data_IF_449885113435
#
_entry.id   IF_449885113435
#
_cell.length_a   1.000
_cell.length_b   1.000
_cell.length_c   1.000
_cell.angle_alpha   90.00
_cell.angle_beta   90.00
_cell.angle_gamma   90.00
#
_symmetry.space_group_name_H-M   'P 1'
#
loop_
_entity.id
_entity.type
_entity.pdbx_description
1 polymer ?
#
# COMPACT_ATOMS: atom_id res chain seq x y z
N UNK A 1 64.79 -27.04 50.47
CA UNK A 1 64.20 -27.42 49.73
C UNK A 1 62.88 -26.89 49.62
N UNK A 2 62.62 -25.72 48.95
CA UNK A 2 61.15 -25.42 48.61
C UNK A 2 60.49 -25.59 47.12
N UNK A 3 59.92 -25.96 46.81
CA UNK A 3 59.18 -26.51 45.70
C UNK A 3 58.24 -25.11 45.41
N UNK A 4 58.28 -24.01 44.58
CA UNK A 4 57.26 -23.41 44.54
C UNK A 4 56.18 -23.81 42.85
N UNK A 5 54.96 -24.20 43.49
CA UNK A 5 53.87 -24.27 42.41
C UNK A 5 53.53 -23.23 42.07
N UNK A 6 53.42 -23.14 40.68
CA UNK A 6 53.33 -22.27 40.01
C UNK A 6 52.20 -22.38 39.76
N UNK A 7 50.72 -21.80 39.99
CA UNK A 7 49.08 -21.97 39.60
C UNK A 7 49.40 -21.10 38.48
N UNK A 8 48.74 -21.52 36.95
CA UNK A 8 48.70 -21.05 36.11
C UNK A 8 46.67 -20.58 35.92
N UNK A 9 46.71 -19.37 35.69
CA UNK A 9 44.68 -19.16 36.07
C UNK A 9 44.81 -19.03 34.46
N UNK A 10 44.20 -19.75 33.80
CA UNK A 10 43.93 -20.13 32.40
C UNK A 10 42.47 -18.94 32.66
N UNK A 11 42.49 -17.91 31.74
CA UNK A 11 41.57 -16.54 31.70
C UNK A 11 40.75 -17.31 29.93
N UNK A 12 39.47 -18.04 30.26
CA UNK A 12 38.68 -18.29 29.07
C UNK A 12 38.11 -17.36 28.35
N UNK A 13 38.57 -16.68 27.81
CA UNK A 13 37.73 -15.28 27.11
C UNK A 13 37.01 -16.22 26.31
N UNK A 14 35.62 -16.22 26.80
CA UNK A 14 34.24 -16.13 26.04
C UNK A 14 34.20 -14.80 25.02
N UNK A 15 34.17 -15.43 23.98
CA UNK A 15 33.57 -14.25 23.04
C UNK A 15 31.89 -14.62 23.03
N UNK A 16 31.63 -13.81 23.06
CA UNK A 16 30.14 -13.70 22.82
C UNK A 16 30.16 -12.84 21.39
N UNK A 17 29.79 -14.31 20.07
CA UNK A 17 29.41 -13.94 19.20
C UNK A 17 27.92 -13.26 19.08
N UNK A 18 28.26 -11.58 18.71
CA UNK A 18 26.67 -11.01 18.46
C UNK A 18 26.14 -11.38 17.10
N UNK A 19 25.56 -12.32 16.86
CA UNK A 19 24.46 -12.58 15.55
C UNK A 19 23.60 -11.03 15.78
N UNK A 20 24.63 -10.56 14.89
CA UNK A 20 23.49 -9.16 14.15
C UNK A 20 22.55 -9.92 13.91
N UNK A 21 20.92 -9.82 14.16
CA UNK A 21 19.99 -10.25 13.51
C UNK A 21 19.67 -8.86 12.18
N UNK A 22 19.85 -9.83 11.03
CA UNK A 22 19.48 -8.76 9.89
C UNK A 22 18.18 -8.60 9.95
N UNK A 23 17.46 -7.64 10.52
CA UNK A 23 16.13 -7.50 9.61
C UNK A 23 15.72 -7.18 8.91
N UNK A 24 15.09 -7.98 8.05
CA UNK A 24 14.84 -8.03 6.33
C UNK A 24 13.73 -6.59 6.36
N UNK A 25 14.70 -5.81 6.45
CA UNK A 25 14.11 -4.10 6.48
C UNK A 25 13.83 -3.88 4.94
N UNK A 26 12.43 -4.03 4.53
CA UNK A 26 12.44 -2.54 3.56
C UNK A 26 12.75 -2.82 2.16
N UNK A 27 12.59 -4.34 1.35
CA UNK A 27 12.13 -4.37 0.22
C UNK A 27 10.73 -3.73 -0.38
N UNK A 28 10.39 -2.76 0.05
CA UNK A 28 9.39 -2.04 -0.62
C UNK A 28 10.18 -1.43 -1.86
N UNK A 29 10.23 -2.48 -3.21
CA UNK A 29 10.80 -2.08 -4.48
C UNK A 29 10.01 -0.30 -4.74
N UNK A 30 10.81 0.09 -5.48
CA UNK A 30 10.19 1.19 -5.90
C UNK A 30 9.26 0.88 -6.95
N UNK A 31 8.01 1.44 -6.72
CA UNK A 31 6.97 1.28 -7.46
C UNK A 31 7.14 1.25 -9.14
N UNK A 32 6.85 -0.31 -9.59
CA UNK A 32 7.58 -0.46 -10.95
C UNK A 32 6.94 0.57 -11.65
N UNK A 33 7.46 1.36 -12.46
CA UNK A 33 7.42 2.15 -13.56
C UNK A 33 6.26 1.82 -14.79
N UNK A 34 4.91 2.16 -14.28
CA UNK A 34 3.94 1.83 -15.15
C UNK A 34 3.74 2.09 -16.70
N UNK A 35 3.82 1.26 -17.14
CA UNK A 35 3.96 1.88 -19.25
C UNK A 35 2.21 2.14 -19.05
N UNK A 36 2.21 3.89 -18.99
CA UNK A 36 0.61 3.93 -19.13
C UNK A 36 0.17 3.57 -20.89
N UNK A 37 1.25 3.50 -21.90
CA UNK A 37 0.83 2.99 -23.20
C UNK A 37 -0.03 1.94 -22.88
N UNK A 38 0.23 1.14 -22.46
CA UNK A 38 -0.11 -0.74 -22.16
C UNK A 38 -1.45 -0.77 -21.33
N UNK A 39 -1.62 0.12 -20.68
CA UNK A 39 -2.81 0.39 -19.53
C UNK A 39 -4.15 -0.50 -20.34
N UNK A 40 -4.58 -1.04 -19.27
CA UNK A 40 -5.73 -1.93 -19.87
C UNK A 40 -6.99 -1.22 -19.35
N UNK A 41 -8.09 -1.06 -20.25
CA UNK A 41 -9.25 -0.23 -19.99
C UNK A 41 -10.38 -1.67 -19.16
N UNK A 42 -10.27 -0.99 -18.03
CA UNK A 42 -11.28 -1.02 -17.15
C UNK A 42 -12.48 -0.68 -17.55
N UNK A 43 -14.12 -1.34 -16.78
CA UNK A 43 -14.94 -1.08 -16.85
C UNK A 43 -15.76 0.86 -16.61
N UNK A 44 -14.60 0.98 -15.23
CA UNK A 44 -14.38 2.22 -14.50
C UNK A 44 -13.62 3.22 -14.97
N UNK A 45 -12.68 3.04 -16.19
CA UNK A 45 -11.55 3.85 -16.76
C UNK A 45 -10.18 2.94 -17.17
N UNK A 46 -9.21 3.67 -16.88
CA UNK A 46 -7.98 3.43 -17.50
C UNK A 46 -6.55 4.01 -16.61
N UNK A 47 -5.64 3.28 -16.09
CA UNK A 47 -4.59 3.45 -16.06
C UNK A 47 -3.89 5.06 -16.54
N UNK A 48 -3.39 6.55 -16.03
CA UNK A 48 -3.00 7.27 -16.81
C UNK A 48 -1.74 8.15 -16.46
N UNK A 49 -0.78 8.46 -16.70
CA UNK A 49 0.32 9.33 -16.39
C UNK A 49 -0.22 10.68 -15.07
N UNK A 50 -0.08 10.31 -14.12
CA UNK A 50 -0.43 11.03 -12.90
C UNK A 50 -0.06 12.43 -13.37
N UNK A 51 1.31 12.43 -13.50
CA UNK A 51 1.95 14.07 -14.19
C UNK A 51 0.94 14.43 -15.19
N UNK A 52 0.30 13.78 -15.86
CA UNK A 52 -0.81 14.59 -17.28
C UNK A 52 -2.28 14.90 -16.40
N UNK A 53 -2.71 14.48 -15.22
CA UNK A 53 -3.43 15.16 -14.49
C UNK A 53 -4.27 16.71 -14.80
N UNK A 54 -5.23 17.06 -14.94
CA UNK A 54 -5.78 18.14 -14.30
C UNK A 54 -5.92 18.40 -13.21
N UNK A 55 -6.07 17.31 -12.24
CA UNK A 55 -6.52 17.44 -11.17
C UNK A 55 -6.42 16.73 -9.83
N UNK A 56 -5.43 17.44 -8.80
CA UNK A 56 -5.45 16.51 -7.79
C UNK A 56 -6.01 16.00 -6.49
N UNK A 57 -6.27 14.67 -6.37
CA UNK A 57 -7.18 14.49 -4.79
C UNK A 57 -6.30 13.81 -4.04
N UNK A 58 -6.32 14.42 -3.07
CA UNK A 58 -5.62 13.77 -1.93
C UNK A 58 -6.23 13.46 -1.04
N UNK A 59 -5.92 12.17 -0.43
CA UNK A 59 -6.57 11.42 0.27
C UNK A 59 -5.83 10.92 1.33
N UNK A 60 -6.47 10.83 2.67
CA UNK A 60 -5.94 10.40 4.01
C UNK A 60 -6.34 9.03 4.30
N UNK A 61 -5.27 8.50 4.66
CA UNK A 61 -5.48 6.92 4.88
C UNK A 61 -5.79 7.00 6.71
N UNK A 62 -6.39 6.30 7.48
CA UNK A 62 -6.25 6.20 9.21
C UNK A 62 -6.35 4.52 9.68
N UNK A 63 -5.55 5.04 10.96
CA UNK A 63 -6.27 3.20 11.48
C UNK A 63 -7.43 2.99 12.45
N UNK A 64 -8.32 4.44 11.93
CA UNK A 64 -9.57 4.04 12.45
C UNK A 64 -10.66 3.56 11.63
N UNK A 65 -9.71 3.01 10.29
CA UNK A 65 -10.16 2.41 8.77
C UNK A 65 -11.09 3.58 8.13
N UNK A 66 -10.96 4.38 8.09
CA UNK A 66 -11.56 5.31 7.26
C UNK A 66 -10.44 6.20 6.49
N UNK A 67 -11.37 6.32 4.91
CA UNK A 67 -10.34 7.62 4.37
C UNK A 67 -10.93 8.80 4.80
N UNK A 68 -10.44 9.75 4.52
CA UNK A 68 -10.47 11.04 4.19
C UNK A 68 -9.89 11.99 3.03
N UNK A 69 -10.75 12.55 1.77
CA UNK A 69 -12.56 12.91 2.36
C UNK A 69 -13.25 11.21 1.52
N UNK A 70 -13.87 10.43 1.98
CA UNK A 70 -15.37 9.27 2.43
C UNK A 70 -15.98 9.37 0.87
N UNK A 71 -15.75 10.54 0.23
CA UNK A 71 -16.53 10.53 -1.24
C UNK A 71 -15.34 12.07 -1.87
N UNK A 72 -15.62 11.53 -3.33
CA UNK A 72 -15.03 12.66 -4.21
C UNK A 72 -15.84 12.65 -5.86
N UNK A 73 -15.58 13.92 -5.88
CA UNK A 73 -16.46 14.06 -7.50
C UNK A 73 -15.67 14.13 -8.55
N UNK A 74 -15.43 13.69 -9.77
CA UNK A 74 -14.74 13.65 -10.72
C UNK A 74 -15.78 13.67 -12.31
N UNK A 75 -15.50 14.49 -13.48
CA UNK A 75 -15.86 14.54 -14.27
C UNK A 75 -15.55 13.43 -14.97
N UNK A 76 -16.24 12.39 -16.02
CA UNK A 76 -16.20 11.61 -16.69
C UNK A 76 -15.06 12.44 -17.86
N UNK A 77 -14.04 11.26 -18.16
CA UNK A 77 -12.76 11.66 -19.39
C UNK A 77 -12.01 12.76 -18.42
N UNK A 78 -12.27 12.60 -17.41
CA UNK A 78 -10.93 13.56 -16.71
C UNK A 78 -10.34 12.48 -15.93
N UNK A 79 -8.68 13.28 -16.16
CA UNK A 79 -7.65 12.23 -15.46
C UNK A 79 -7.45 12.91 -14.61
N UNK A 80 -7.03 12.15 -13.25
CA UNK A 80 -7.14 12.34 -11.43
C UNK A 80 -6.21 12.12 -11.26
N UNK A 81 -5.43 12.87 -10.24
CA UNK A 81 -3.96 12.27 -9.70
C UNK A 81 -4.43 12.05 -8.40
N UNK A 82 -4.65 10.61 -7.75
CA UNK A 82 -4.69 10.75 -6.66
C UNK A 82 -3.17 10.46 -5.91
N UNK A 83 -3.02 11.71 -4.60
CA UNK A 83 -1.69 11.81 -3.81
C UNK A 83 -2.68 11.32 -2.23
N UNK A 84 -2.08 9.80 -2.18
CA UNK A 84 -2.79 8.90 -1.20
C UNK A 84 -1.74 8.68 0.21
N UNK A 85 -2.15 9.51 1.22
CA UNK A 85 -0.78 9.44 2.45
C UNK A 85 -1.45 8.25 3.59
N UNK A 86 -0.70 7.67 4.50
CA UNK A 86 -0.97 6.79 5.26
C UNK A 86 -0.68 7.86 6.33
N UNK A 87 -1.96 8.19 7.29
CA UNK A 87 -1.71 8.50 8.69
C UNK A 87 -1.52 7.73 9.91
N UNK A 88 -1.76 6.55 9.48
CA UNK A 88 -2.14 5.66 10.81
C UNK A 88 -0.31 5.22 11.24
N UNK A 89 -0.20 3.71 11.32
CA UNK A 89 1.15 3.07 11.96
C UNK A 89 1.25 1.27 11.22
N UNK A 90 -0.30 1.58 10.73
CA UNK A 90 -0.51 -0.32 10.31
C UNK A 90 -0.39 0.52 8.49
N UNK A 91 -0.25 -0.54 7.92
CA UNK A 91 -0.07 -0.69 6.44
C UNK A 91 -1.60 -0.31 5.96
N UNK A 92 -1.70 0.47 4.80
CA UNK A 92 -3.00 0.39 4.14
C UNK A 92 -3.15 0.42 2.64
N UNK A 93 -3.64 0.53 2.41
CA UNK A 93 -3.79 0.05 -0.13
C UNK A 93 -4.85 1.60 0.12
N UNK A 94 -5.02 1.78 -1.03
CA UNK A 94 -6.26 2.48 -1.90
C UNK A 94 -6.45 1.47 -3.27
N UNK A 95 -7.05 0.64 -3.39
CA UNK A 95 -7.83 0.02 -4.95
C UNK A 95 -8.91 0.70 -5.42
N UNK A 96 -8.55 0.73 -6.53
CA UNK A 96 -10.38 1.79 -7.06
C UNK A 96 -10.85 0.24 -7.87
N UNK A 97 -12.45 0.57 -7.68
CA UNK A 97 -12.87 -0.12 -8.58
C UNK A 97 -14.43 0.14 -8.60
N UNK A 98 -14.98 -1.08 -9.06
CA UNK A 98 -16.70 -1.35 -8.47
C UNK A 98 -16.58 -2.18 -7.16
N UNK A 99 -17.95 -1.98 -6.67
CA UNK A 99 -17.51 -2.86 -5.46
C UNK A 99 -17.85 -3.95 -5.29
N UNK A 100 -18.27 -4.35 -6.54
CA UNK A 100 -18.52 -6.03 -7.18
C UNK A 100 -17.02 -6.54 -7.04
N UNK A 101 -15.79 -5.92 -7.63
CA UNK A 101 -14.78 -6.10 -7.73
C UNK A 101 -13.95 -6.33 -6.60
N UNK A 102 -13.91 -4.91 -5.96
CA UNK A 102 -13.56 -4.54 -4.30
C UNK A 102 -14.03 -6.06 -3.47
N UNK A 103 -15.09 -6.37 -3.49
CA UNK A 103 -15.51 -7.14 -2.30
C UNK A 103 -14.96 -8.85 -3.04
N UNK A 104 -14.78 -9.15 -4.68
CA UNK A 104 -14.16 -9.93 -4.65
C UNK A 104 -12.80 -10.30 -4.42
N UNK A 105 -12.22 -8.97 -4.71
CA UNK A 105 -10.77 -8.66 -4.62
C UNK A 105 -10.12 -8.92 -3.07
N UNK A 106 -11.01 -8.54 -2.02
CA UNK A 106 -10.92 -8.65 -0.20
C UNK A 106 -11.11 -9.91 -0.13
N UNK A 107 -12.29 -10.65 -0.60
CA UNK A 107 -12.63 -12.46 -0.36
C UNK A 107 -11.11 -13.24 -1.07
N UNK A 108 -10.43 -12.59 -1.81
CA UNK A 108 -9.37 -13.08 -2.25
C UNK A 108 -7.81 -12.94 -1.40
N UNK A 109 -7.85 -11.40 -1.15
CA UNK A 109 -6.83 -11.42 -0.29
C UNK A 109 -6.95 -12.10 1.08
N UNK A 110 -8.63 -12.34 1.62
CA UNK A 110 -8.45 -13.36 2.85
C UNK A 110 -8.10 -14.81 2.88
N UNK A 111 -8.29 -15.36 1.59
CA UNK A 111 -7.60 -16.24 1.74
C UNK A 111 -5.92 -16.69 1.61
N UNK A 112 -5.08 -15.53 0.73
CA UNK A 112 -3.88 -15.87 0.39
C UNK A 112 -3.78 -14.17 1.33
N UNK A 113 -3.66 -14.06 2.32
CA UNK A 113 -3.34 -12.83 2.76
C UNK A 113 -1.63 -11.78 2.80
N UNK A 114 -1.12 -12.91 2.06
CA UNK A 114 0.43 -12.73 1.89
C UNK A 114 0.98 -12.90 0.61
N UNK A 115 -0.24 -12.43 -0.48
CA UNK A 115 -0.29 -12.31 -1.71
C UNK A 115 0.42 -10.84 -2.09
N UNK A 116 1.56 -10.62 -2.36
CA UNK A 116 1.75 -9.23 -3.01
C UNK A 116 1.42 -9.07 -4.72
N UNK A 117 1.28 -7.86 -4.85
CA UNK A 117 0.87 -7.25 -6.44
C UNK A 117 0.14 -6.26 -6.38
N UNK A 118 1.25 -5.71 -7.27
CA UNK A 118 1.40 -4.31 -7.78
C UNK A 118 0.27 -4.28 -9.10
N UNK A 119 -1.03 -3.48 -9.03
CA UNK A 119 -1.67 -3.18 -10.45
C UNK A 119 -1.54 -1.62 -10.40
N UNK A 120 -2.14 -1.19 -11.68
CA UNK A 120 -2.06 0.52 -11.80
C UNK A 120 -3.41 1.14 -11.05
N UNK A 121 -4.32 0.60 -10.58
CA UNK A 121 -5.45 1.28 -9.86
C UNK A 121 -5.13 0.94 -8.21
N UNK A 122 -3.87 0.53 -7.68
CA UNK A 122 -3.76 0.05 -7.00
C UNK A 122 -2.38 0.84 -6.06
N UNK A 123 -2.90 1.19 -4.77
CA UNK A 123 -1.31 1.94 -4.19
C UNK A 123 -1.48 1.31 -2.52
N UNK A 124 0.07 0.70 -2.61
CA UNK A 124 -0.14 0.50 -1.39
C UNK A 124 1.34 1.45 -0.36
N UNK A 125 0.80 1.79 1.04
CA UNK A 125 0.91 2.93 1.30
C UNK A 125 1.98 2.30 3.11
N UNK A 126 2.72 2.32 3.09
CA UNK A 126 3.45 2.26 4.40
C UNK A 126 3.13 3.16 5.62
N UNK A 127 3.09 3.05 6.87
CA UNK A 127 3.01 3.68 8.18
C UNK A 127 3.53 5.37 7.35
N UNK A 128 3.35 6.23 7.66
CA UNK A 128 3.54 8.35 7.37
C UNK A 128 4.12 7.93 5.94
N UNK A 129 3.79 7.27 4.61
CA UNK A 129 4.48 7.09 3.73
C UNK A 129 3.24 7.75 2.65
N UNK A 130 3.14 8.28 1.49
CA UNK A 130 2.69 8.81 0.25
C UNK A 130 2.66 8.12 -0.45
N UNK A 131 1.59 8.02 -1.78
CA UNK A 131 2.02 6.97 -2.95
C UNK A 131 0.96 7.94 -4.21
N UNK A 132 1.27 7.74 -5.08
CA UNK A 132 0.54 8.36 -6.38
C UNK A 132 0.00 7.05 -7.55
N UNK A 133 -1.09 7.94 -7.68
CA UNK A 133 -1.60 6.88 -8.86
C UNK A 133 -2.35 8.43 -10.01
N UNK A 134 -2.53 7.64 -11.28
CA UNK A 134 -3.14 8.34 -11.97
C UNK A 134 -4.26 7.47 -12.32
N UNK A 135 -5.52 8.02 -12.85
CA UNK A 135 -6.65 7.60 -13.56
C UNK A 135 -7.56 8.29 -14.49
N UNK A 136 -8.12 8.23 -15.07
CA UNK A 136 -8.84 8.56 -16.05
C UNK A 136 -10.28 7.57 -15.82
N UNK A 137 -11.24 8.61 -15.76
CA UNK A 137 -12.51 7.95 -15.33
C UNK A 137 -13.41 7.74 -16.55
N UNK A 138 -13.67 6.52 -17.58
CA UNK A 138 -14.22 6.70 -18.56
C UNK A 138 -15.51 6.77 -18.69
N UNK A 139 -16.25 6.42 -17.78
CA UNK A 139 -17.62 6.04 -17.39
C UNK A 139 -18.40 6.52 -16.63
N UNK A 140 -19.85 8.00 -16.57
CA UNK A 140 -20.23 8.04 -15.77
C UNK A 140 -20.93 7.53 -14.71
N UNK A 141 -21.35 7.16 -13.40
CA UNK A 141 -21.84 6.65 -12.24
C UNK A 141 -21.03 6.42 -11.14
N UNK A 142 -21.18 5.69 -10.10
CA UNK A 142 -20.48 5.86 -8.86
C UNK A 142 -19.58 4.46 -8.81
N UNK A 143 -18.06 4.65 -8.70
CA UNK A 143 -17.32 3.49 -8.02
C UNK A 143 -16.57 3.79 -6.79
N UNK A 144 -15.37 3.31 -6.19
CA UNK A 144 -15.62 3.36 -4.85
C UNK A 144 -13.76 3.02 -4.98
N UNK A 145 -13.05 3.39 -3.72
CA UNK A 145 -11.93 2.53 -3.26
C UNK A 145 -11.61 2.30 -1.76
N UNK A 146 -11.24 1.32 -1.55
CA UNK A 146 -11.26 0.35 -0.96
C UNK A 146 -9.97 -0.17 0.13
N UNK A 147 -9.54 -0.46 0.99
CA UNK A 147 -8.82 -1.21 1.79
C UNK A 147 -8.60 -2.67 1.87
N UNK A 148 -8.26 -3.86 0.92
CA UNK A 148 -8.78 -4.80 0.73
C UNK A 148 -7.71 -5.65 1.62
N UNK A 149 -6.89 -4.79 2.40
CA UNK A 149 -6.37 -5.91 3.85
C UNK A 149 -7.38 -6.42 4.84
N UNK A 150 -6.81 -8.03 4.79
CA UNK A 150 -7.79 -8.63 5.78
C UNK A 150 -8.28 -7.98 6.74
N UNK A 151 -9.39 -7.50 7.12
CA UNK A 151 -10.45 -6.81 7.57
C UNK A 151 -10.51 -5.18 8.12
N UNK A 152 -9.66 -5.21 6.89
CA UNK A 152 -10.09 -3.32 6.38
C UNK A 152 -11.33 -3.19 6.18
N UNK A 153 -11.84 -3.76 4.96
CA UNK A 153 -12.78 -3.14 4.43
C UNK A 153 -13.79 -3.91 5.11
N UNK A 154 -13.86 -5.32 5.61
CA UNK A 154 -14.60 -4.98 6.24
C UNK A 154 -15.43 -4.41 7.96
N UNK A 155 -14.21 -3.87 7.94
CA UNK A 155 -14.19 -2.67 9.25
C UNK A 155 -14.96 -1.05 8.45
N UNK A 156 -15.08 -1.69 7.16
CA UNK A 156 -15.91 0.02 6.61
C UNK A 156 -14.45 0.95 5.34
N UNK A 157 -13.54 0.08 5.70
CA UNK A 157 -12.67 1.55 5.28
C UNK A 157 -12.73 1.40 3.32
N UNK A 158 -13.48 1.77 3.15
CA UNK A 158 -14.29 2.06 1.26
C UNK A 158 -14.62 3.94 1.33
N UNK A 159 -14.18 4.25 0.58
CA UNK A 159 -14.66 5.62 -0.14
C UNK A 159 -15.42 5.20 -1.42
N UNK A 160 -15.72 6.75 -1.84
CA UNK A 160 -16.81 6.24 -3.23
C UNK A 160 -16.09 7.77 -3.81
N UNK A 161 -16.35 7.07 -5.57
CA UNK A 161 -16.05 8.20 -6.69
C UNK A 161 -17.29 8.57 -7.02
N UNK A 162 -17.43 9.64 -7.46
CA UNK A 162 -18.94 9.62 -7.89
C UNK A 162 -18.58 10.62 -9.39
N UNK A 163 -18.59 9.69 -10.59
CA UNK A 163 -18.65 10.56 -12.07
C UNK A 163 -19.32 10.96 -12.82
N UNK A 164 -19.37 12.19 -13.06
CA UNK A 164 -20.78 12.97 -13.43
C UNK A 164 -20.29 13.19 -14.89
#
# INVERSE_FOLDING_TARGET
MNQNRILILSVMCLAFLAEAAQAHGDRHAAAAKVDYSKAEQMTFGIAADPKKAVRTMRIEMADTMRFTPAEVKVKRGETVRFVVTNKGTQMHEMVLGTMDDLKKHSELMKKHPGMEHDEPHMAHVAPAKTAEMGWRFSKAGTFYYGCLLPGHFEAGMIGKVVVE
#
